data_IF_881572890007
#
_entry.id   IF_881572890007
#
_cell.length_a   1.000
_cell.length_b   1.000
_cell.length_c   1.000
_cell.angle_alpha   90.00
_cell.angle_beta   90.00
_cell.angle_gamma   90.00
#
_symmetry.space_group_name_H-M   'P 1'
#
loop_
_entity.id
_entity.type
_entity.pdbx_description
1 polymer ?
#
# COMPACT_ATOMS: atom_id res chain seq x y z
N UNK A 1 8.95 -8.93 15.58
CA UNK A 1 7.61 -9.03 14.94
C UNK A 1 7.53 -9.96 13.93
N UNK A 2 7.46 -10.89 13.92
CA UNK A 2 7.26 -12.09 12.70
C UNK A 2 6.05 -11.68 11.73
N UNK A 3 6.31 -10.80 10.92
CA UNK A 3 5.66 -10.32 9.97
C UNK A 3 6.38 -10.56 8.25
N UNK A 4 5.16 -12.10 8.05
CA UNK A 4 5.66 -12.28 6.66
C UNK A 4 5.00 -11.08 5.69
N UNK A 5 4.41 -10.53 6.09
CA UNK A 5 3.61 -9.08 4.71
C UNK A 5 5.06 -9.08 4.44
N UNK A 6 5.03 -9.38 2.92
CA UNK A 6 5.83 -8.16 1.70
C UNK A 6 5.63 -6.86 1.51
N UNK A 7 4.48 -6.25 1.15
CA UNK A 7 4.36 -5.22 1.00
C UNK A 7 2.74 -4.91 1.39
N UNK A 8 2.54 -3.26 1.28
CA UNK A 8 1.38 -2.61 1.89
C UNK A 8 0.57 -2.28 0.83
N UNK A 9 -0.41 -2.47 0.50
CA UNK A 9 -1.50 -1.35 -0.49
C UNK A 9 -2.12 -0.44 0.10
N UNK A 10 -1.25 0.90 0.46
CA UNK A 10 -1.96 1.76 1.29
C UNK A 10 -3.47 2.46 0.57
N UNK A 11 -3.91 3.12 1.35
CA UNK A 11 -5.04 3.66 0.79
C UNK A 11 -4.39 4.68 -0.03
N UNK A 12 -3.91 5.71 0.95
CA UNK A 12 -3.04 6.35 -0.20
C UNK A 12 -3.48 7.76 -0.96
N UNK A 13 -4.16 8.73 -0.64
CA UNK A 13 -5.02 9.32 -1.17
C UNK A 13 -4.22 10.69 -1.29
N UNK A 14 -2.98 10.75 -1.07
CA UNK A 14 -2.18 11.99 -0.74
C UNK A 14 -2.73 13.36 -0.45
N UNK A 15 -3.24 13.10 0.74
CA UNK A 15 -3.53 14.26 1.75
C UNK A 15 -2.45 14.38 2.81
N UNK A 16 -1.89 15.63 2.94
CA UNK A 16 -1.05 16.09 4.06
C UNK A 16 -1.11 15.29 5.14
N UNK A 17 -1.96 14.99 6.03
CA UNK A 17 -2.38 14.33 6.92
C UNK A 17 -2.43 12.53 6.93
N UNK A 18 -2.99 12.34 6.22
CA UNK A 18 -3.93 10.82 6.30
C UNK A 18 -2.79 10.05 5.50
N UNK A 19 -1.87 10.29 4.72
CA UNK A 19 -0.78 9.57 4.05
C UNK A 19 0.41 9.07 5.57
N UNK A 20 1.15 10.36 6.09
CA UNK A 20 1.59 10.30 7.26
C UNK A 20 1.30 9.58 8.05
N UNK A 21 -0.71 9.59 8.83
CA UNK A 21 -1.01 8.81 10.44
C UNK A 21 -1.07 7.25 8.87
N UNK A 22 -1.17 6.83 7.81
CA UNK A 22 -1.11 5.83 7.40
C UNK A 22 0.05 4.64 7.40
N UNK A 23 1.15 6.02 7.37
CA UNK A 23 2.38 5.22 6.94
C UNK A 23 2.95 5.28 8.31
N UNK A 24 2.50 5.74 9.64
CA UNK A 24 3.67 5.54 10.78
C UNK A 24 2.40 4.33 11.65
N UNK A 25 1.28 4.07 11.27
CA UNK A 25 0.36 2.97 11.40
C UNK A 25 1.21 1.33 10.68
N UNK A 26 1.13 1.58 9.40
CA UNK A 26 1.77 0.65 9.08
C UNK A 26 3.11 0.07 9.76
N UNK A 27 4.12 1.44 9.97
CA UNK A 27 5.61 0.84 9.93
C UNK A 27 5.51 0.60 11.41
N UNK A 28 4.60 0.64 12.21
CA UNK A 28 4.50 0.32 14.00
C UNK A 28 3.80 -1.00 14.01
N UNK A 29 2.73 -1.41 12.97
CA UNK A 29 2.23 -2.78 13.19
C UNK A 29 3.38 -3.88 11.97
N UNK A 30 3.29 -3.68 10.90
CA UNK A 30 4.24 -4.32 10.40
C UNK A 30 5.69 -4.01 10.34
N UNK A 31 6.25 -2.90 10.67
CA UNK A 31 7.48 -2.85 10.42
C UNK A 31 8.04 -2.21 9.01
N UNK A 32 9.15 -2.36 8.45
CA UNK A 32 10.13 -1.60 7.54
C UNK A 32 9.93 -2.59 6.01
N UNK A 33 8.44 -2.38 5.11
CA UNK A 33 7.80 -2.87 4.19
C UNK A 33 7.56 -1.94 3.01
N UNK A 34 7.78 -2.42 1.50
CA UNK A 34 7.15 -1.46 0.58
C UNK A 34 5.99 -1.39 0.75
N UNK A 35 5.58 0.29 0.50
CA UNK A 35 4.51 0.87 0.93
C UNK A 35 4.02 1.47 -0.97
N UNK A 36 2.69 0.62 -1.44
CA UNK A 36 2.53 1.48 -2.48
C UNK A 36 1.14 2.03 -2.60
N UNK A 37 0.73 2.65 -3.05
CA UNK A 37 -0.46 3.60 -3.94
C UNK A 37 -1.23 3.20 -5.32
N UNK A 38 -1.98 2.33 -5.45
CA UNK A 38 -2.05 2.36 -7.22
C UNK A 38 -3.26 3.56 -7.48
N UNK A 39 -3.73 4.57 -6.50
CA UNK A 39 -4.46 5.35 -7.17
C UNK A 39 -3.29 7.07 -7.73
N UNK A 40 -2.31 6.64 -7.43
CA UNK A 40 -1.35 7.13 -8.17
C UNK A 40 -1.10 7.05 -9.65
N UNK A 41 -1.74 5.78 -10.13
CA UNK A 41 -2.00 5.18 -11.69
C UNK A 41 -3.51 5.78 -12.16
N UNK A 42 -4.41 5.41 -11.24
CA UNK A 42 -5.44 5.09 -11.59
C UNK A 42 -6.39 6.08 -11.31
N UNK A 43 -5.88 6.78 -9.99
CA UNK A 43 -6.52 8.04 -9.68
C UNK A 43 -7.56 7.31 -8.43
N UNK A 44 -9.04 7.87 -7.75
CA UNK A 44 -9.33 7.58 -6.79
C UNK A 44 -10.77 7.21 -7.15
N UNK A 45 -11.29 5.94 -7.38
CA UNK A 45 -12.21 5.21 -8.22
C UNK A 45 -13.63 4.99 -6.57
N UNK A 46 -13.42 5.76 -5.59
CA UNK A 46 -14.11 6.26 -4.44
C UNK A 46 -14.76 4.41 -4.12
N UNK A 47 -16.35 4.04 -4.46
CA UNK A 47 -16.71 2.81 -3.91
C UNK A 47 -15.78 1.61 -4.72
N UNK A 48 -15.21 1.55 -5.67
CA UNK A 48 -14.70 0.66 -6.33
C UNK A 48 -13.19 0.33 -5.63
N UNK A 49 -12.64 1.39 -5.21
CA UNK A 49 -11.35 1.12 -4.32
C UNK A 49 -10.79 -0.11 -4.21
N UNK A 50 -11.52 -0.57 -3.21
CA UNK A 50 -10.97 -1.25 -2.01
C UNK A 50 -10.89 -3.02 -2.97
N UNK A 51 -12.17 -2.79 -3.82
CA UNK A 51 -11.82 -4.89 -5.04
C UNK A 51 -10.83 -4.28 -5.91
N UNK A 52 -10.83 -3.23 -6.45
CA UNK A 52 -9.77 -3.06 -7.61
C UNK A 52 -8.24 -2.71 -6.61
N UNK A 53 -8.12 -2.07 -6.18
CA UNK A 53 -6.74 -2.17 -5.00
C UNK A 53 -6.10 -3.91 -4.72
N UNK A 54 -7.52 -4.55 -4.38
CA UNK A 54 -6.94 -5.87 -3.87
C UNK A 54 -6.78 -6.88 -5.05
N UNK A 55 -7.30 -6.44 -6.13
CA UNK A 55 -7.16 -7.05 -7.37
C UNK A 55 -5.24 -7.07 -7.67
N UNK A 56 -4.83 -5.77 -7.74
CA UNK A 56 -3.60 -5.27 -7.89
C UNK A 56 -2.55 -5.78 -6.80
N UNK A 57 -3.10 -5.90 -5.47
CA UNK A 57 -2.49 -6.75 -4.66
C UNK A 57 -2.08 -8.06 -4.72
N UNK A 58 -3.33 -9.04 -5.38
CA UNK A 58 -3.49 -10.29 -5.61
C UNK A 58 -2.02 -10.38 -7.04
N UNK A 59 -2.41 -9.81 -8.04
CA UNK A 59 -1.64 -9.63 -8.92
C UNK A 59 -0.18 -9.34 -8.70
N UNK A 60 0.36 -8.18 -7.72
CA UNK A 60 1.48 -8.29 -7.51
C UNK A 60 2.03 -9.36 -6.78
N UNK A 61 1.06 -10.23 -5.75
CA UNK A 61 1.98 -11.17 -5.20
C UNK A 61 2.33 -12.81 -6.36
N UNK A 62 1.27 -12.45 -7.20
CA UNK A 62 1.35 -13.74 -8.12
C UNK A 62 2.53 -13.73 -9.49
N UNK A 63 2.62 -12.29 -9.35
CA UNK A 63 3.89 -12.15 -10.62
C UNK A 63 4.63 -11.71 -9.78
N UNK A 64 5.26 -10.96 -8.65
CA UNK A 64 6.31 -10.74 -7.52
C UNK A 64 6.55 -9.60 -7.92
N UNK A 65 5.97 -8.97 -8.67
CA UNK A 65 6.32 -7.08 -8.88
C UNK A 65 5.39 -6.47 -7.75
N UNK A 66 6.26 -5.45 -7.22
CA UNK A 66 5.48 -4.53 -6.55
C UNK A 66 5.52 -3.45 -7.71
N UNK A 67 4.62 -2.39 -8.00
CA UNK A 67 4.79 -1.18 -8.73
C UNK A 67 5.29 -0.23 -7.60
N UNK A 68 5.70 0.46 -8.97
CA UNK A 68 5.93 1.97 -7.97
C UNK A 68 5.11 2.63 -7.70
N UNK A 69 5.27 3.94 -6.90
CA UNK A 69 4.33 4.67 -6.69
C UNK A 69 4.46 5.84 -7.86
N UNK A 70 3.54 6.07 -8.69
CA UNK A 70 3.99 6.86 -9.53
C UNK A 70 3.56 8.55 -9.39
N UNK A 71 4.29 9.01 -10.28
CA UNK A 71 4.07 10.66 -9.89
C UNK A 71 5.14 11.12 -8.75
N UNK A 72 5.92 10.59 -7.69
CA UNK A 72 6.26 10.91 -6.38
C UNK A 72 7.50 11.94 -7.23
N UNK A 73 7.52 13.15 -6.56
CA UNK A 73 8.50 14.25 -6.55
C UNK A 73 9.11 14.65 -5.31
N UNK A 74 8.31 14.30 -4.38
CA UNK A 74 8.88 14.48 -3.24
C UNK A 74 7.93 14.20 -1.76
N UNK A 75 8.71 13.14 -1.18
CA UNK A 75 7.82 12.90 0.35
C UNK A 75 7.71 14.39 1.42
N UNK A 76 6.40 14.66 1.98
CA UNK A 76 6.43 15.46 2.93
C UNK A 76 7.07 14.99 4.43
N UNK A 77 7.29 13.53 4.57
CA UNK A 77 7.92 12.84 5.60
C UNK A 77 8.76 12.17 5.58
N UNK A 78 9.49 11.60 6.37
CA UNK A 78 11.02 10.60 6.29
C UNK A 78 10.40 9.16 5.98
N UNK A 79 10.37 8.63 4.68
CA UNK A 79 9.42 7.19 4.56
C UNK A 79 10.77 5.84 4.53
N UNK A 80 12.05 6.46 5.29
CA UNK A 80 12.76 5.00 5.25
C UNK A 80 12.77 4.41 4.18
N UNK A 81 12.85 4.54 3.03
CA UNK A 81 12.96 3.98 1.56
C UNK A 81 11.54 3.37 1.47
N UNK A 82 10.81 3.28 2.17
CA UNK A 82 9.63 1.95 1.88
C UNK A 82 8.66 2.52 0.83
N UNK A 83 8.43 3.87 0.49
CA UNK A 83 7.57 4.70 -0.48
C UNK A 83 8.48 5.19 -1.62
N UNK A 84 8.94 4.42 -2.69
CA UNK A 84 9.68 4.47 -3.79
C UNK A 84 8.82 4.89 -5.35
N UNK A 85 9.28 5.78 -5.83
CA UNK A 85 9.17 5.98 -7.60
C UNK A 85 9.83 4.50 -8.47
N UNK A 86 10.16 3.34 -7.50
CA UNK A 86 10.83 2.29 -8.43
C UNK A 86 9.96 1.07 -8.15
N UNK A 87 10.08 0.23 -9.40
CA UNK A 87 9.34 -0.77 -8.90
C UNK A 87 10.33 -1.93 -8.03
N UNK A 88 9.69 -2.70 -8.01
CA UNK A 88 10.51 -3.57 -6.79
C UNK A 88 9.84 -5.06 -6.83
N UNK A 89 10.80 -5.73 -6.39
CA UNK A 89 10.45 -7.40 -6.82
C UNK A 89 10.01 -8.15 -5.25
N UNK A 90 9.26 -9.18 -5.22
CA UNK A 90 8.88 -9.92 -4.22
C UNK A 90 8.88 -11.24 -4.15
N UNK A 91 9.63 -12.34 -3.29
CA UNK A 91 8.93 -13.64 -3.30
C UNK A 91 8.10 -14.42 -2.53
N UNK A 92 7.60 -13.09 -1.62
CA UNK A 92 6.48 -13.34 -0.26
C UNK A 92 5.08 -13.56 -1.16
N UNK A 93 4.44 -14.43 -0.11
CA UNK A 93 3.08 -14.80 -0.33
C UNK A 93 1.95 -14.09 0.03
N UNK A 94 2.39 -12.88 1.08
CA UNK A 94 1.24 -12.24 2.00
C UNK A 94 1.45 -10.86 1.46
N UNK A 95 0.12 -10.24 1.66
CA UNK A 95 0.39 -8.50 1.22
C UNK A 95 -1.40 -7.97 1.61
N UNK A 96 -0.44 -6.51 2.78
CA UNK A 96 -1.98 -5.95 3.24
C UNK A 96 -2.42 -5.28 2.08
N UNK A 97 -3.97 -5.31 1.73
CA UNK A 97 -4.73 -3.84 1.18
C UNK A 97 -5.34 -3.38 2.47
N UNK A 98 -5.23 -2.06 2.35
CA UNK A 98 -5.64 -0.88 3.27
C UNK A 98 -6.84 0.15 2.50
N UNK A 99 -7.87 0.02 3.13
CA UNK A 99 -9.17 0.66 2.37
C UNK A 99 -9.68 2.08 3.66
N UNK A 100 -9.57 3.18 3.38
CA UNK A 100 -10.32 3.97 4.58
C UNK A 100 -11.44 4.76 4.23
N UNK A 101 -12.42 4.97 4.81
CA UNK A 101 -14.03 5.99 4.00
C UNK A 101 -14.09 6.77 4.77
N UNK A 102 -15.06 7.70 4.12
CA UNK A 102 -15.61 8.75 5.34
C UNK A 102 -16.49 8.25 6.24
N UNK A 103 -16.64 8.95 7.78
CA UNK A 103 -16.87 8.42 8.77
C UNK A 103 -16.25 7.82 9.63
N UNK A 104 -14.82 7.51 9.41
CA UNK A 104 -13.99 6.87 10.34
C UNK A 104 -14.40 5.43 9.84
N UNK A 105 -14.68 5.13 8.54
CA UNK A 105 -14.80 3.32 8.01
C UNK A 105 -13.45 3.10 8.14
N UNK A 106 -12.30 1.71 8.46
CA UNK A 106 -11.35 1.58 8.04
C UNK A 106 -11.30 -0.06 7.51
N UNK A 107 -10.92 -0.36 6.81
CA UNK A 107 -10.72 -1.90 6.71
C UNK A 107 -9.13 -2.24 5.93
N UNK A 108 -8.52 -3.01 6.64
CA UNK A 108 -7.40 -4.00 6.26
C UNK A 108 -7.49 -5.13 5.75
N UNK A 109 -7.23 -5.44 4.78
CA UNK A 109 -7.18 -7.20 4.46
C UNK A 109 -5.93 -8.00 3.91
N UNK A 110 -5.80 -9.02 4.87
CA UNK A 110 -4.20 -9.64 4.84
C UNK A 110 -4.58 -10.50 3.72
N UNK A 111 -4.06 -10.43 2.45
CA UNK A 111 -3.94 -11.69 1.30
C UNK A 111 -2.71 -12.63 1.63
N UNK A 112 -3.44 -13.14 1.03
CA UNK A 112 -2.28 -15.06 0.82
C UNK A 112 -2.37 -15.35 -0.57
N UNK A 113 -1.52 -15.97 -1.30
CA UNK A 113 -1.64 -16.75 -2.10
C UNK A 113 -0.82 -17.83 -1.96
N UNK A 114 -1.37 -18.88 -2.63
CA UNK A 114 -0.79 -20.60 -2.02
C UNK A 114 -0.13 -20.29 -3.26
#
# INVERSE_FOLDING_TARGET
>A
KNNDVSFVNAHGTSTPIGDEIEYNAIKEVVGNVPIVSNKSKIGHTFGACGIIEAIYTIKSLQTGQIPDNHNITKCSFDTDGMITDKNRTTTGKKALNNSFGFGGKCASQLIEIV
#
